data_IF_345943932640
#
_entry.id   IF_345943932640
#
_cell.length_a   1.000
_cell.length_b   1.000
_cell.length_c   1.000
_cell.angle_alpha   90.00
_cell.angle_beta   90.00
_cell.angle_gamma   90.00
#
_symmetry.space_group_name_H-M   'P 1'
#
loop_
_entity.id
_entity.type
_entity.pdbx_description
1 polymer ?
#
# COMPACT_ATOMS: atom_id res chain seq x y z
N UNK A 1 -16.08 -1.44 -42.95
CA UNK A 1 -16.22 -1.70 -41.21
C UNK A 1 -15.49 -3.23 -41.32
N UNK A 2 -14.41 -3.87 -40.56
CA UNK A 2 -14.30 -5.37 -40.75
C UNK A 2 -15.20 -6.12 -40.15
N UNK A 3 -15.36 -7.09 -41.20
CA UNK A 3 -16.37 -8.08 -41.11
C UNK A 3 -15.69 -9.22 -39.32
N UNK A 4 -16.77 -9.95 -38.91
CA UNK A 4 -16.20 -10.71 -38.11
C UNK A 4 -15.52 -11.79 -38.66
N UNK A 5 -14.08 -11.86 -38.35
CA UNK A 5 -13.17 -13.20 -38.72
C UNK A 5 -13.81 -14.89 -39.11
N UNK A 6 -14.83 -14.80 -38.17
CA UNK A 6 -15.39 -16.63 -37.99
C UNK A 6 -17.06 -16.05 -38.31
N UNK A 7 -17.69 -16.73 -38.90
CA UNK A 7 -18.86 -16.70 -39.41
C UNK A 7 -19.75 -17.53 -38.39
N UNK A 8 -21.20 -17.22 -38.24
CA UNK A 8 -22.03 -17.57 -37.16
C UNK A 8 -22.42 -19.20 -36.66
N UNK A 9 -22.41 -19.76 -38.24
CA UNK A 9 -22.23 -21.29 -38.25
C UNK A 9 -21.23 -21.94 -37.39
N UNK A 10 -20.10 -21.49 -37.89
CA UNK A 10 -18.63 -22.29 -37.09
C UNK A 10 -18.56 -21.86 -36.25
N UNK A 11 -19.33 -20.73 -35.39
CA UNK A 11 -18.97 -19.94 -34.27
C UNK A 11 -20.08 -21.40 -33.19
N UNK A 12 -21.65 -21.44 -33.69
CA UNK A 12 -21.94 -21.63 -32.88
C UNK A 12 -21.62 -23.58 -32.66
N UNK A 13 -20.60 -23.92 -33.55
CA UNK A 13 -20.26 -24.91 -34.26
C UNK A 13 -19.10 -25.63 -33.38
N UNK A 14 -18.53 -24.73 -32.37
CA UNK A 14 -16.84 -24.11 -32.16
C UNK A 14 -15.93 -25.32 -33.19
N UNK A 15 -16.28 -24.65 -34.18
CA UNK A 15 -14.99 -25.10 -35.43
C UNK A 15 -14.47 -23.90 -36.52
N UNK A 16 -13.24 -24.33 -36.85
CA UNK A 16 -12.73 -23.43 -37.93
C UNK A 16 -13.43 -23.38 -38.80
N UNK A 17 -13.44 -21.69 -39.25
CA UNK A 17 -13.89 -20.96 -40.10
C UNK A 17 -12.86 -20.59 -41.50
N UNK A 18 -12.33 -21.25 -42.91
CA UNK A 18 -11.83 -20.77 -43.14
C UNK A 18 -12.75 -20.53 -44.84
N UNK A 19 -12.43 -18.96 -44.98
CA UNK A 19 -12.63 -18.45 -46.33
C UNK A 19 -11.82 -18.91 -47.44
N UNK A 20 -12.65 -18.98 -48.75
CA UNK A 20 -12.40 -19.41 -50.01
C UNK A 20 -11.77 -18.06 -50.44
N UNK A 21 -11.01 -17.80 -51.04
CA UNK A 21 -10.15 -16.63 -51.92
C UNK A 21 -10.80 -16.27 -53.17
N UNK A 22 -11.66 -17.41 -53.82
CA UNK A 22 -12.41 -17.51 -54.92
C UNK A 22 -13.96 -17.01 -54.76
N UNK A 23 -14.42 -16.87 -53.78
CA UNK A 23 -16.05 -16.17 -53.47
C UNK A 23 -15.94 -15.71 -52.26
N UNK A 24 -16.49 -14.86 -52.50
CA UNK A 24 -16.03 -13.85 -51.51
C UNK A 24 -16.35 -13.91 -49.93
N UNK A 25 -18.25 -14.10 -50.05
CA UNK A 25 -19.22 -14.57 -49.31
C UNK A 25 -19.22 -15.60 -48.42
N UNK A 26 -19.19 -16.66 -48.81
CA UNK A 26 -19.06 -18.37 -47.95
C UNK A 26 -17.66 -18.52 -47.55
N UNK A 27 -17.70 -19.19 -46.14
CA UNK A 27 -16.66 -20.13 -45.63
C UNK A 27 -16.94 -21.33 -46.69
N UNK A 28 -15.80 -22.31 -46.84
CA UNK A 28 -15.35 -23.51 -47.03
C UNK A 28 -16.73 -25.12 -46.86
N UNK A 29 -16.83 -24.62 -45.23
CA UNK A 29 -17.80 -25.28 -44.66
C UNK A 29 -19.35 -25.51 -44.95
N UNK A 30 -19.46 -23.81 -44.90
CA UNK A 30 -21.12 -23.40 -45.26
C UNK A 30 -21.19 -23.96 -46.57
N UNK A 31 -20.52 -23.66 -47.34
CA UNK A 31 -20.78 -24.16 -49.33
C UNK A 31 -20.47 -25.76 -49.06
N UNK A 32 -19.63 -26.42 -48.47
CA UNK A 32 -19.46 -27.93 -48.58
C UNK A 32 -20.97 -28.62 -47.59
N UNK A 33 -21.66 -27.97 -46.62
CA UNK A 33 -23.22 -28.27 -46.06
C UNK A 33 -24.01 -27.89 -46.99
N UNK A 34 -24.22 -26.81 -47.49
CA UNK A 34 -25.07 -25.96 -48.05
C UNK A 34 -26.07 -25.02 -47.25
N UNK A 35 -25.00 -24.38 -46.25
CA UNK A 35 -25.88 -23.83 -45.39
C UNK A 35 -25.26 -21.89 -46.03
N UNK A 36 -26.60 -21.31 -45.08
CA UNK A 36 -26.54 -19.72 -45.49
C UNK A 36 -25.09 -19.13 -44.45
N UNK A 37 -24.08 -18.80 -44.96
CA UNK A 37 -22.99 -18.31 -44.05
C UNK A 37 -23.10 -16.61 -43.79
N UNK A 38 -23.53 -16.39 -42.53
CA UNK A 38 -23.87 -14.57 -42.68
C UNK A 38 -22.27 -14.48 -41.61
N UNK A 39 -22.05 -12.98 -41.75
CA UNK A 39 -20.91 -12.72 -41.17
C UNK A 39 -21.63 -11.55 -40.56
N UNK A 40 -21.14 -11.10 -38.90
CA UNK A 40 -21.91 -10.03 -38.52
C UNK A 40 -21.18 -8.79 -38.64
N UNK A 41 -21.06 -8.02 -38.33
CA UNK A 41 -20.43 -6.58 -38.40
C UNK A 41 -19.99 -6.88 -37.18
N UNK A 42 -18.98 -6.28 -37.02
CA UNK A 42 -18.61 -5.82 -35.62
C UNK A 42 -19.16 -4.87 -34.88
N UNK A 43 -19.71 -4.79 -34.54
CA UNK A 43 -20.70 -4.20 -33.73
C UNK A 43 -19.44 -3.16 -32.81
N UNK A 44 -19.66 -1.64 -32.94
CA UNK A 44 -19.24 -1.15 -31.78
C UNK A 44 -19.55 -1.39 -30.11
N UNK A 45 -18.24 -1.85 -29.63
CA UNK A 45 -19.02 -1.86 -27.90
C UNK A 45 -20.06 -1.05 -27.09
N UNK A 46 -21.31 -1.53 -27.66
CA UNK A 46 -21.99 -0.87 -26.63
C UNK A 46 -21.48 -0.53 -25.16
N UNK A 47 -20.74 0.72 -25.61
CA UNK A 47 -20.58 1.58 -23.97
C UNK A 47 -22.19 2.47 -23.51
N UNK A 48 -23.30 1.92 -23.33
CA UNK A 48 -24.59 2.45 -22.83
C UNK A 48 -25.24 1.84 -21.60
N UNK A 49 -24.49 1.77 -20.43
CA UNK A 49 -25.16 1.70 -19.56
C UNK A 49 -25.18 2.92 -18.03
N UNK A 50 -23.23 2.95 -18.32
CA UNK A 50 -22.44 3.82 -17.52
C UNK A 50 -22.40 5.58 -17.57
N UNK A 51 -23.07 5.28 -18.93
CA UNK A 51 -23.46 7.41 -19.26
C UNK A 51 -24.76 7.49 -18.80
N UNK A 52 -25.71 6.86 -18.70
CA UNK A 52 -27.18 7.62 -18.17
C UNK A 52 -27.20 7.27 -16.81
N UNK A 53 -26.60 6.64 -16.12
CA UNK A 53 -26.30 6.56 -15.13
C UNK A 53 -25.30 8.16 -13.89
N UNK A 54 -24.84 8.41 -14.91
CA UNK A 54 -23.72 9.50 -14.75
C UNK A 54 -24.36 10.61 -15.23
N UNK A 55 -24.93 10.85 -15.94
CA UNK A 55 -26.28 12.39 -16.34
C UNK A 55 -27.02 12.39 -14.92
N UNK A 56 -27.79 11.12 -14.58
CA UNK A 56 -28.72 11.25 -13.47
C UNK A 56 -27.99 11.79 -12.40
N UNK A 57 -27.02 11.39 -11.92
CA UNK A 57 -25.96 12.01 -10.56
C UNK A 57 -25.30 12.71 -10.54
N UNK A 58 -25.34 13.45 -12.08
CA UNK A 58 -24.53 15.13 -11.92
C UNK A 58 -26.34 15.98 -12.26
N UNK A 59 -26.57 15.39 -12.71
CA UNK A 59 -28.07 16.48 -12.45
C UNK A 59 -27.96 16.54 -11.11
N UNK A 60 -28.44 15.29 -10.33
CA UNK A 60 -28.77 15.43 -8.72
C UNK A 60 -28.22 15.97 -8.45
N UNK A 61 -26.27 16.62 -8.08
CA UNK A 61 -25.65 17.23 -8.10
C UNK A 61 -25.34 18.51 -8.27
N UNK A 62 -25.64 19.02 -9.19
CA UNK A 62 -26.71 20.14 -9.78
C UNK A 62 -27.43 21.04 -9.18
N UNK A 63 -28.61 20.04 -8.80
CA UNK A 63 -29.38 20.86 -7.73
C UNK A 63 -29.09 20.66 -7.20
N UNK A 64 -28.68 20.08 -5.68
CA UNK A 64 -27.46 20.36 -4.65
C UNK A 64 -26.86 21.39 -4.71
N UNK A 65 -25.84 21.35 -5.35
CA UNK A 65 -25.04 22.74 -5.78
C UNK A 65 -25.58 24.06 -5.86
N UNK A 66 -26.96 24.17 -6.53
CA UNK A 66 -27.99 25.22 -6.60
C UNK A 66 -28.40 25.62 -5.26
N UNK A 67 -29.36 24.27 -4.92
CA UNK A 67 -29.59 24.68 -3.27
C UNK A 67 -28.99 25.17 -2.21
N UNK A 68 -27.34 24.73 -2.72
CA UNK A 68 -26.51 25.39 -1.22
C UNK A 68 -25.94 26.68 -1.51
N UNK A 69 -25.91 27.12 -3.09
CA UNK A 69 -26.17 28.34 -3.46
C UNK A 69 -27.22 29.70 -2.57
N UNK A 70 -28.15 28.78 -3.20
CA UNK A 70 -29.31 30.19 -2.59
C UNK A 70 -29.39 30.03 -1.13
N UNK A 71 -28.78 29.18 -0.18
CA UNK A 71 -28.48 28.94 0.99
C UNK A 71 -27.37 30.10 1.82
N UNK A 72 -26.37 30.13 0.94
CA UNK A 72 -24.71 30.50 1.11
C UNK A 72 -24.61 32.19 0.72
N UNK A 73 -25.56 32.84 0.59
CA UNK A 73 -25.73 34.29 0.53
C UNK A 73 -25.04 35.03 1.91
N UNK A 74 -24.82 34.56 3.44
CA UNK A 74 -24.31 35.02 4.36
C UNK A 74 -23.64 34.38 4.84
N UNK A 75 -22.18 34.56 4.69
CA UNK A 75 -20.85 34.80 5.35
C UNK A 75 -19.54 34.48 5.02
N UNK A 76 -18.83 35.36 4.87
CA UNK A 76 -17.77 35.13 3.95
C UNK A 76 -16.49 34.85 4.85
N UNK A 77 -15.87 34.15 4.78
CA UNK A 77 -14.96 33.60 5.80
C UNK A 77 -13.29 32.59 4.72
N UNK A 78 -12.06 32.99 4.44
CA UNK A 78 -11.38 32.10 3.59
C UNK A 78 -10.67 31.45 4.71
N UNK A 79 -9.19 30.75 4.36
CA UNK A 79 -8.96 29.38 3.44
C UNK A 79 -9.06 28.23 4.64
N UNK A 80 -10.07 27.01 4.46
CA UNK A 80 -9.28 25.80 5.24
C UNK A 80 -8.28 25.44 5.05
N UNK A 81 -7.39 25.17 6.02
CA UNK A 81 -6.68 24.09 6.31
C UNK A 81 -7.18 22.80 6.61
N UNK A 82 -6.89 21.74 6.27
CA UNK A 82 -7.33 20.35 7.04
C UNK A 82 -7.43 20.56 8.46
N UNK A 83 -8.16 20.53 9.33
CA UNK A 83 -8.04 20.24 11.15
C UNK A 83 -7.64 18.89 11.09
N UNK A 84 -6.23 18.67 11.42
CA UNK A 84 -5.47 17.84 11.64
C UNK A 84 -5.91 17.84 13.16
N UNK A 85 -6.10 16.34 13.17
CA UNK A 85 -7.07 15.93 14.78
C UNK A 85 -6.00 15.61 15.45
N UNK A 86 -5.44 16.71 16.09
CA UNK A 86 -4.35 16.37 17.06
C UNK A 86 -4.64 15.78 18.33
N UNK A 87 -5.50 15.42 18.67
CA UNK A 87 -5.68 14.64 19.58
C UNK A 87 -5.68 13.16 19.63
N UNK A 88 -5.08 12.34 18.59
CA UNK A 88 -4.70 11.07 18.13
C UNK A 88 -3.26 11.09 18.15
N UNK A 89 -2.48 12.15 18.11
CA UNK A 89 -1.23 11.80 17.92
C UNK A 89 -0.63 11.40 19.13
N UNK A 90 -1.17 12.50 20.09
CA UNK A 90 -0.96 13.05 21.64
C UNK A 90 -1.37 11.00 22.20
N UNK A 91 -2.49 10.62 22.14
CA UNK A 91 -2.70 9.26 22.43
C UNK A 91 -1.90 8.41 22.07
N UNK A 92 -1.24 8.27 20.84
CA UNK A 92 -0.80 6.95 19.57
C UNK A 92 0.86 7.39 20.83
N UNK A 93 1.62 8.65 21.12
CA UNK A 93 2.39 8.77 21.86
C UNK A 93 2.29 8.16 23.01
N UNK A 94 1.82 8.83 23.61
CA UNK A 94 0.89 8.47 24.92
C UNK A 94 0.91 6.64 25.11
N UNK A 95 0.63 5.93 24.48
CA UNK A 95 0.64 4.02 23.86
C UNK A 95 2.17 3.55 23.66
N UNK A 96 3.45 4.47 22.86
CA UNK A 96 3.90 4.10 22.67
C UNK A 96 5.14 4.12 24.18
N UNK A 97 4.86 4.97 25.03
CA UNK A 97 5.96 5.57 26.18
C UNK A 97 5.53 4.76 27.26
N UNK A 98 5.84 3.27 26.61
CA UNK A 98 6.00 2.30 27.66
C UNK A 98 7.32 2.47 28.80
N UNK A 99 8.19 3.50 29.24
CA UNK A 99 9.06 3.83 30.35
C UNK A 99 8.15 4.64 30.94
N UNK A 100 7.64 6.16 29.95
CA UNK A 100 6.39 6.79 31.39
C UNK A 100 5.44 6.24 31.47
N UNK A 101 4.89 4.79 31.06
CA UNK A 101 3.72 4.33 31.90
C UNK A 101 4.08 3.44 33.14
N UNK A 102 5.58 3.37 33.13
CA UNK A 102 5.64 2.47 33.77
C UNK A 102 6.43 1.39 34.04
N UNK A 103 6.16 0.48 32.88
CA UNK A 103 6.33 -0.82 32.49
C UNK A 103 8.02 -1.14 32.51
N UNK A 104 8.55 -0.37 31.97
CA UNK A 104 9.99 -0.41 32.27
C UNK A 104 10.93 0.57 33.00
N UNK A 105 11.76 0.54 33.55
CA UNK A 105 12.86 1.24 34.04
C UNK A 105 13.73 1.73 33.12
N UNK A 106 14.43 3.18 32.90
CA UNK A 106 15.51 3.64 31.45
C UNK A 106 16.44 2.67 31.58
N UNK A 107 17.22 2.19 32.68
CA UNK A 107 17.78 1.54 32.97
C UNK A 107 17.85 0.31 31.93
N UNK A 108 16.41 -0.65 31.94
CA UNK A 108 16.29 -1.79 31.54
C UNK A 108 16.06 -1.36 30.14
N UNK A 109 15.46 -0.33 29.59
CA UNK A 109 15.66 -0.24 28.45
C UNK A 109 16.80 0.23 27.81
N UNK A 110 18.03 0.78 28.38
CA UNK A 110 19.27 0.62 27.86
C UNK A 110 19.77 -0.72 27.63
N UNK A 111 19.55 -1.52 28.55
CA UNK A 111 20.27 -2.96 28.93
C UNK A 111 19.71 -3.90 27.82
N UNK A 112 18.26 -3.97 27.65
CA UNK A 112 18.05 -4.36 26.02
C UNK A 112 18.30 -4.20 24.80
N UNK A 113 18.56 -2.65 24.33
CA UNK A 113 19.41 -1.82 23.65
C UNK A 113 20.86 -2.64 23.42
N UNK A 114 21.16 -2.57 24.55
CA UNK A 114 22.71 -3.09 24.66
C UNK A 114 22.72 -4.88 23.68
N UNK A 115 21.52 -5.21 24.65
CA UNK A 115 21.40 -6.77 24.05
C UNK A 115 20.93 -6.92 22.51
N UNK A 116 19.91 -5.70 22.31
CA UNK A 116 20.04 -5.67 20.76
C UNK A 116 20.80 -5.56 19.66
N UNK A 117 22.19 -4.88 20.11
CA UNK A 117 23.54 -4.38 19.57
C UNK A 117 24.27 -5.65 19.34
N UNK A 118 24.12 -6.54 20.13
CA UNK A 118 25.24 -7.31 20.81
C UNK A 118 24.73 -8.76 20.00
N UNK A 119 23.50 -8.83 20.51
CA UNK A 119 23.13 -10.26 20.46
C UNK A 119 22.29 -10.55 19.24
N UNK A 120 20.98 -9.45 18.84
CA UNK A 120 20.56 -9.44 17.84
C UNK A 120 21.03 -9.23 16.56
N UNK A 121 21.63 -7.96 16.54
CA UNK A 121 22.22 -7.66 15.27
C UNK A 121 22.88 -8.14 14.35
N UNK A 122 23.57 -9.09 14.99
CA UNK A 122 24.15 -10.12 14.42
C UNK A 122 23.95 -10.93 13.64
N UNK A 123 22.25 -11.29 13.85
CA UNK A 123 21.36 -12.50 13.14
C UNK A 123 20.70 -11.87 12.22
N UNK A 124 20.46 -10.62 12.50
CA UNK A 124 19.40 -10.13 11.58
C UNK A 124 19.94 -8.29 11.38
N UNK A 125 20.66 -8.50 10.46
CA UNK A 125 21.83 -6.78 10.36
C UNK A 125 21.49 -5.82 9.27
N UNK A 126 19.85 -5.82 9.33
CA UNK A 126 19.34 -5.24 8.50
C UNK A 126 18.53 -3.91 9.01
N UNK A 127 18.88 -3.61 10.81
CA UNK A 127 18.02 -2.22 10.95
C UNK A 127 19.24 -2.23 11.91
N UNK A 128 20.53 -1.44 11.91
CA UNK A 128 21.67 -0.98 12.58
C UNK A 128 21.35 0.01 13.72
N UNK A 129 21.41 -0.04 14.97
CA UNK A 129 21.53 1.04 16.04
C UNK A 129 22.45 1.49 16.31
N UNK A 130 23.10 2.62 15.70
CA UNK A 130 24.52 3.24 15.90
C UNK A 130 25.10 3.07 17.44
N UNK A 131 26.15 3.01 18.26
CA UNK A 131 26.57 2.48 19.14
C UNK A 131 26.77 4.15 19.78
N UNK A 132 26.39 5.25 19.30
CA UNK A 132 26.41 6.65 19.80
C UNK A 132 24.61 6.59 20.02
N UNK A 133 24.04 6.23 19.93
CA UNK A 133 22.50 6.44 19.98
C UNK A 133 21.84 5.86 21.39
N UNK A 134 21.89 6.52 22.43
CA UNK A 134 21.12 6.01 23.74
C UNK A 134 19.76 5.89 23.71
N UNK A 135 19.38 4.62 24.58
CA UNK A 135 18.21 4.43 24.78
C UNK A 135 17.57 5.87 24.60
N UNK A 136 17.53 6.88 25.13
CA UNK A 136 16.61 8.21 24.99
C UNK A 136 16.59 8.79 23.78
N UNK A 137 17.88 8.80 23.59
CA UNK A 137 17.88 9.56 22.17
C UNK A 137 16.63 8.67 20.99
N UNK A 138 17.31 7.53 21.44
CA UNK A 138 16.03 6.62 20.17
C UNK A 138 14.94 6.58 20.98
N UNK A 139 13.96 6.68 22.33
CA UNK A 139 12.60 6.68 22.45
C UNK A 139 12.30 8.28 22.34
N UNK A 140 13.38 9.56 22.06
CA UNK A 140 12.86 10.92 20.90
C UNK A 140 12.44 10.99 19.83
N UNK A 141 13.83 10.18 18.81
CA UNK A 141 13.64 10.08 17.49
C UNK A 141 12.84 9.75 16.82
N UNK A 142 13.17 8.09 17.25
CA UNK A 142 12.35 7.26 16.97
C UNK A 142 11.44 5.99 17.71
N UNK A 143 10.71 6.27 18.67
CA UNK A 143 9.58 5.70 19.41
C UNK A 143 9.35 4.31 19.22
N UNK A 144 8.22 4.36 18.15
CA UNK A 144 8.00 2.89 17.27
C UNK A 144 9.48 1.83 17.62
N UNK A 145 10.15 2.66 16.81
CA UNK A 145 11.48 1.48 16.43
C UNK A 145 11.94 1.15 18.36
N UNK A 146 12.24 2.34 18.71
CA UNK A 146 12.43 1.96 20.50
C UNK A 146 11.28 0.84 20.83
N UNK A 147 10.24 1.03 20.54
CA UNK A 147 9.31 0.22 21.42
C UNK A 147 9.39 -1.43 20.58
N UNK A 148 9.56 -1.71 19.26
CA UNK A 148 10.01 -2.60 18.47
C UNK A 148 11.24 -3.38 19.00
N UNK A 149 12.44 -2.89 19.33
CA UNK A 149 13.47 -3.34 19.88
C UNK A 149 13.33 -3.78 21.15
N UNK A 150 12.79 -2.95 22.36
CA UNK A 150 12.37 -3.20 23.70
C UNK A 150 11.40 -4.72 23.52
N UNK A 151 10.01 -4.68 22.60
CA UNK A 151 9.35 -5.97 22.55
C UNK A 151 10.54 -7.36 22.19
N UNK A 152 10.82 -7.32 21.25
CA UNK A 152 12.01 -7.97 20.64
C UNK A 152 13.06 -8.40 21.55
N UNK A 153 13.71 -7.26 22.13
CA UNK A 153 15.05 -7.86 23.34
C UNK A 153 14.75 -8.42 24.86
N UNK A 154 13.34 -8.09 25.04
CA UNK A 154 12.35 -8.55 26.49
C UNK A 154 12.52 -10.02 26.32
N UNK A 155 12.99 -10.83 25.25
CA UNK A 155 12.96 -12.41 25.52
C UNK A 155 12.80 -13.21 26.79
N UNK A 156 13.94 -12.87 27.49
CA UNK A 156 14.10 -13.01 29.02
C UNK A 156 12.89 -12.90 29.76
N UNK A 157 12.11 -11.85 29.58
CA UNK A 157 11.13 -11.79 30.09
C UNK A 157 9.83 -11.83 29.56
N UNK A 158 9.12 -13.35 29.41
CA UNK A 158 7.94 -13.34 28.74
C UNK A 158 6.72 -12.67 29.00
N UNK A 159 6.94 -12.38 30.53
CA UNK A 159 5.54 -11.53 30.48
C UNK A 159 5.39 -9.94 30.15
N UNK A 160 6.65 -9.08 29.99
CA UNK A 160 7.03 -8.01 30.00
C UNK A 160 6.98 -7.76 28.05
N UNK A 161 7.50 -9.39 27.65
CA UNK A 161 7.55 -9.02 26.01
C UNK A 161 5.79 -9.23 25.41
N UNK A 162 5.58 -10.33 26.03
CA UNK A 162 4.09 -9.94 26.17
C UNK A 162 3.33 -9.00 26.36
N UNK A 163 3.41 -8.16 26.63
CA UNK A 163 3.01 -6.61 27.47
C UNK A 163 3.22 -5.69 26.31
N UNK A 164 4.63 -5.67 25.80
CA UNK A 164 5.44 -4.88 24.84
C UNK A 164 4.32 -5.12 23.65
N UNK A 165 4.59 -6.40 23.17
CA UNK A 165 4.22 -6.68 21.92
C UNK A 165 2.75 -6.96 21.65
N UNK A 166 2.09 -6.50 23.02
CA UNK A 166 0.23 -6.00 22.83
C UNK A 166 0.77 -4.67 22.16
N UNK A 167 1.26 -3.92 22.94
CA UNK A 167 1.06 -2.24 22.82
C UNK A 167 1.75 -1.89 21.72
N UNK A 168 2.93 -2.78 20.81
CA UNK A 168 2.79 -2.68 19.42
C UNK A 168 2.19 -3.25 18.21
N UNK A 169 1.54 -3.85 18.87
CA UNK A 169 0.29 -3.96 17.86
C UNK A 169 -0.61 -3.01 17.53
N UNK A 170 -1.28 -2.56 19.09
CA UNK A 170 -2.00 -1.68 18.86
C UNK A 170 -1.76 -0.14 18.43
N UNK A 171 -0.37 -0.06 18.16
CA UNK A 171 0.34 0.88 17.98
C UNK A 171 0.25 1.13 16.30
N UNK A 172 0.34 -0.20 15.54
CA UNK A 172 0.27 -0.68 14.41
C UNK A 172 -1.45 -0.76 13.90
N UNK A 173 -2.30 -0.66 14.63
CA UNK A 173 -4.08 -0.64 14.07
C UNK A 173 -4.11 0.53 14.38
N UNK A 174 -3.71 1.59 15.75
CA UNK A 174 -3.96 3.29 15.25
C UNK A 174 -2.86 3.79 14.10
N UNK A 175 -1.43 3.89 14.25
CA UNK A 175 -0.46 4.39 12.75
C UNK A 175 -0.91 4.66 11.96
N UNK A 176 -0.90 2.89 11.46
CA UNK A 176 -0.57 2.33 9.84
C UNK A 176 -2.12 1.73 9.17
N UNK A 177 -3.33 1.55 10.16
CA UNK A 177 -4.56 1.17 9.84
C UNK A 177 -5.66 2.01 10.03
N UNK A 178 -5.61 2.71 10.92
CA UNK A 178 -6.53 3.96 11.32
C UNK A 178 -6.12 5.20 10.24
N UNK A 179 -4.61 5.55 10.25
CA UNK A 179 -4.24 7.03 10.21
C UNK A 179 -3.65 6.62 8.88
N UNK A 180 -3.25 5.53 8.53
CA UNK A 180 -2.74 5.23 7.00
C UNK A 180 -1.29 5.77 6.98
N UNK A 181 -1.05 5.80 8.30
CA UNK A 181 0.88 6.52 8.30
C UNK A 181 1.86 5.52 7.60
N UNK A 182 2.17 6.26 6.51
CA UNK A 182 3.58 5.49 5.87
C UNK A 182 5.17 6.32 6.17
N UNK A 183 6.12 5.64 6.85
CA UNK A 183 7.33 6.42 7.37
C UNK A 183 8.01 5.01 7.63
N UNK A 184 9.46 5.63 7.50
CA UNK A 184 10.83 5.09 6.92
C UNK A 184 10.82 4.30 8.77
N UNK A 185 10.76 4.58 9.76
CA UNK A 185 10.33 3.99 10.94
C UNK A 185 9.84 2.99 11.44
N UNK A 186 8.31 2.90 10.80
CA UNK A 186 7.24 2.41 10.86
C UNK A 186 8.05 0.60 9.96
N UNK A 187 8.65 1.05 8.95
CA UNK A 187 9.38 -0.05 8.25
C UNK A 187 10.09 -0.52 9.43
N UNK A 188 11.07 -0.05 9.38
CA UNK A 188 12.04 -0.78 10.55
C UNK A 188 11.54 -0.84 11.70
N UNK A 189 10.94 -0.86 12.30
CA UNK A 189 9.95 -0.94 13.48
C UNK A 189 9.30 -2.25 13.37
N UNK A 190 8.84 -2.21 12.10
CA UNK A 190 8.29 -3.61 11.25
C UNK A 190 9.60 -5.01 11.77
N UNK A 191 10.15 -4.48 11.11
CA UNK A 191 11.58 -5.41 10.17
C UNK A 191 11.71 -6.00 11.91
N UNK A 192 12.45 -5.05 12.95
CA UNK A 192 12.41 -5.91 13.88
C UNK A 192 11.51 -6.34 14.39
N UNK A 193 10.58 -6.33 13.96
CA UNK A 193 9.32 -6.87 15.05
C UNK A 193 9.29 -8.59 14.59
N UNK A 194 9.35 -8.47 13.23
CA UNK A 194 9.07 -9.24 12.36
C UNK A 194 10.36 -10.51 12.22
N UNK A 195 11.42 -9.90 12.48
CA UNK A 195 13.03 -10.73 12.64
C UNK A 195 12.73 -11.57 13.61
N UNK A 196 11.90 -11.10 14.42
CA UNK A 196 12.37 -12.07 16.54
C UNK A 196 10.51 -12.73 16.16
N UNK A 197 10.02 -12.63 15.64
CA UNK A 197 8.72 -13.24 15.78
C UNK A 197 8.33 -14.81 16.09
N UNK A 198 9.68 -15.64 16.35
CA UNK A 198 9.64 -16.84 17.10
C UNK A 198 9.42 -16.42 18.43
N UNK A 199 10.20 -15.94 18.69
CA UNK A 199 9.82 -15.37 20.89
C UNK A 199 8.76 -14.55 20.82
N UNK A 200 7.62 -14.29 20.04
CA UNK A 200 6.75 -13.86 20.39
C UNK A 200 5.52 -14.68 20.48
N UNK A 201 4.80 -15.29 21.26
CA UNK A 201 3.62 -15.70 21.87
C UNK A 201 2.54 -15.58 20.75
N UNK A 202 2.11 -16.99 20.19
CA UNK A 202 1.64 -17.27 19.06
C UNK A 202 1.37 -16.01 17.63
N UNK A 203 2.28 -16.97 17.27
CA UNK A 203 2.97 -16.35 15.31
C UNK A 203 2.12 -16.07 15.04
N UNK A 204 0.56 -16.60 14.82
CA UNK A 204 -0.14 -17.09 13.46
C UNK A 204 -0.74 -15.60 12.89
N UNK A 205 -0.36 -14.59 12.98
CA UNK A 205 -0.30 -13.19 12.31
C UNK A 205 1.22 -13.03 11.31
N UNK A 206 1.86 -13.17 11.46
CA UNK A 206 3.35 -13.33 10.91
C UNK A 206 3.06 -13.22 9.55
N UNK A 207 2.16 -13.61 9.23
CA UNK A 207 1.93 -13.52 7.42
C UNK A 207 1.22 -11.75 7.41
N UNK A 208 0.15 -11.45 8.02
CA UNK A 208 -0.47 -10.52 7.56
C UNK A 208 0.60 -9.15 8.30
N UNK A 209 1.92 -9.47 8.86
CA UNK A 209 2.64 -8.11 9.44
C UNK A 209 3.53 -8.23 8.32
N UNK A 210 3.85 -9.28 8.06
CA UNK A 210 5.38 -9.68 6.56
C UNK A 210 4.22 -8.79 5.70
N UNK A 211 3.03 -8.74 4.96
CA UNK A 211 2.06 -7.84 4.03
C UNK A 211 1.88 -6.66 4.54
N UNK A 212 1.81 -5.97 5.13
CA UNK A 212 2.28 -5.19 6.25
C UNK A 212 3.45 -4.61 5.85
N UNK A 213 4.42 -4.87 6.28
CA UNK A 213 6.13 -4.02 6.14
C UNK A 213 6.13 -3.66 4.16
N UNK A 214 5.64 -5.19 3.77
CA UNK A 214 5.58 -5.10 1.81
C UNK A 214 5.25 -3.88 1.33
N UNK A 215 3.89 -3.72 2.15
CA UNK A 215 2.90 -2.61 1.85
C UNK A 215 3.77 -1.36 1.89
N UNK A 216 4.20 -0.78 3.66
CA UNK A 216 5.30 0.01 3.57
C UNK A 216 6.49 0.01 2.98
N UNK A 217 6.83 -0.74 2.23
CA UNK A 217 8.42 -0.68 1.19
C UNK A 217 7.55 0.14 -0.27
N UNK A 218 6.54 -0.81 -0.69
CA UNK A 218 6.19 0.09 -1.98
C UNK A 218 5.47 1.35 -1.40
N UNK A 219 5.02 1.82 -0.72
CA UNK A 219 4.62 2.96 -0.45
C UNK A 219 5.52 3.93 -0.31
N UNK A 220 6.66 3.97 0.33
CA UNK A 220 7.66 4.55 0.62
C UNK A 220 8.93 4.35 -0.89
N UNK A 221 8.50 3.34 -2.37
CA UNK A 221 8.87 3.36 -3.15
C UNK A 221 10.19 2.67 -3.21
N UNK A 222 10.66 1.90 -2.22
CA UNK A 222 11.47 1.34 -1.83
C UNK A 222 12.12 0.39 -3.12
N UNK A 223 11.42 0.02 -3.73
CA UNK A 223 10.91 -1.08 -4.73
C UNK A 223 11.63 -0.28 -5.86
N UNK A 224 11.83 1.29 -5.83
CA UNK A 224 12.25 1.48 -7.26
C UNK A 224 13.80 2.33 -7.07
N UNK A 225 14.22 3.22 -7.89
CA UNK A 225 15.49 3.85 -7.96
C UNK A 225 14.71 4.91 -7.27
N UNK A 226 16.35 5.68 -6.51
CA UNK A 226 15.44 6.93 -5.82
C UNK A 226 14.66 8.61 -6.77
N UNK A 227 15.02 8.08 -8.06
CA UNK A 227 14.55 8.91 -8.86
C UNK A 227 13.91 8.13 -9.82
N UNK A 228 12.44 8.28 -9.63
CA UNK A 228 11.23 7.76 -11.33
C UNK A 228 10.21 8.59 -11.46
N UNK A 229 10.30 8.53 -12.83
CA UNK A 229 9.65 8.94 -13.82
C UNK A 229 8.12 8.61 -13.20
N UNK A 230 7.08 9.60 -12.80
CA UNK A 230 5.89 9.56 -11.86
C UNK A 230 4.97 8.92 -13.16
N UNK A 231 4.62 7.79 -12.90
CA UNK A 231 3.50 7.07 -13.42
C UNK A 231 2.07 7.54 -13.07
N UNK A 232 2.34 8.56 -13.93
CA UNK A 232 0.78 9.10 -13.42
C UNK A 232 -0.63 8.06 -13.55
N UNK A 233 -1.52 6.98 -12.38
CA UNK A 233 -2.61 6.36 -12.28
C UNK A 233 -3.54 7.04 -12.70
N UNK A 234 -3.40 8.79 -13.12
CA UNK A 234 -4.75 9.48 -13.01
C UNK A 234 -5.26 8.85 -14.33
N UNK A 235 -6.82 8.66 -14.16
CA UNK A 235 -7.53 8.77 -15.56
C UNK A 235 -7.54 10.18 -16.01
N UNK A 236 -6.98 10.90 -17.31
CA UNK A 236 -6.93 12.13 -17.91
C UNK A 236 -7.58 12.01 -18.89
N UNK A 237 -8.74 12.80 -18.86
CA UNK A 237 -9.69 12.81 -20.12
C UNK A 237 -9.05 14.03 -20.53
N UNK A 238 -8.22 14.54 -20.52
CA UNK A 238 -8.13 15.48 -21.82
C UNK A 238 -7.00 15.03 -22.73
N UNK A 239 -7.11 15.89 -24.03
CA UNK A 239 -6.52 15.20 -25.59
C UNK A 239 -5.27 16.14 -25.60
N UNK A 240 -5.01 16.44 -24.87
CA UNK A 240 -3.79 17.56 -25.23
C UNK A 240 -2.49 16.83 -23.78
N UNK A 241 -1.62 16.31 -25.31
CA UNK A 241 -0.14 15.21 -24.51
C UNK A 241 1.11 16.42 -24.22
N UNK A 242 1.02 16.61 -23.30
CA UNK A 242 2.42 17.13 -22.70
C UNK A 242 2.92 16.45 -21.49
N UNK A 243 3.99 15.80 -22.18
CA UNK A 243 5.17 14.73 -21.00
C UNK A 243 5.27 15.49 -20.33
N UNK A 244 5.01 16.03 -19.00
CA UNK A 244 5.10 16.52 -18.12
C UNK A 244 5.73 15.61 -17.06
N UNK A 245 6.71 14.95 -17.78
CA UNK A 245 7.49 13.95 -17.19
C UNK A 245 8.21 14.61 -15.53
N UNK A 246 7.20 14.42 -14.55
CA UNK A 246 7.92 14.93 -13.12
C UNK A 246 8.65 13.92 -12.94
N UNK A 247 10.16 14.01 -12.71
CA UNK A 247 10.81 13.63 -11.91
C UNK A 247 10.40 13.48 -10.23
N UNK A 248 10.05 12.60 -10.06
CA UNK A 248 9.55 12.64 -8.18
C UNK A 248 11.38 12.22 -7.96
N UNK A 249 11.62 12.66 -6.95
CA UNK A 249 13.06 12.40 -6.40
C UNK A 249 12.46 11.83 -4.69
N UNK A 250 12.59 10.94 -4.39
CA UNK A 250 12.08 10.27 -2.99
C UNK A 250 13.00 10.77 -1.85
N UNK A 251 12.81 10.74 -0.67
CA UNK A 251 13.71 11.10 -0.17
C UNK A 251 14.53 9.84 0.18
N UNK A 252 16.02 10.23 0.63
CA UNK A 252 16.62 9.35 0.58
C UNK A 252 17.33 8.84 2.05
N UNK A 253 17.43 7.00 2.47
CA UNK A 253 18.22 7.04 4.22
C UNK A 253 19.27 6.62 3.57
N UNK A 254 20.38 6.47 2.90
CA UNK A 254 21.34 6.12 2.10
C UNK A 254 21.80 4.78 2.77
N UNK A 255 22.76 3.83 3.38
CA UNK A 255 22.46 2.77 3.57
C UNK A 255 21.54 2.03 4.37
N UNK A 256 20.82 2.52 5.34
CA UNK A 256 19.60 2.54 5.92
C UNK A 256 18.64 1.48 4.74
N UNK A 257 18.56 2.28 4.12
CA UNK A 257 17.79 1.98 3.06
C UNK A 257 17.79 0.82 2.23
N UNK A 258 19.09 0.49 2.04
CA UNK A 258 19.39 -0.86 1.25
C UNK A 258 19.24 -1.98 2.57
N UNK A 259 19.60 -1.66 3.58
CA UNK A 259 19.46 -2.58 4.78
C UNK A 259 17.88 -3.18 4.65
N UNK A 260 17.10 -1.80 4.69
CA UNK A 260 15.67 -2.29 4.95
C UNK A 260 15.33 -3.04 3.82
N UNK A 261 15.81 -3.37 2.34
CA UNK A 261 15.10 -3.50 1.27
C UNK A 261 15.44 -5.11 1.14
N UNK A 262 16.85 -5.37 1.48
CA UNK A 262 16.87 -6.85 1.63
C UNK A 262 16.71 -7.09 3.46
N UNK A 263 16.48 -6.42 4.17
CA UNK A 263 15.85 -7.10 5.00
C UNK A 263 14.06 -7.70 4.91
N UNK A 264 13.68 -7.10 4.38
CA UNK A 264 12.15 -7.61 3.87
C UNK A 264 12.71 -8.41 2.81
N UNK A 265 13.13 -8.03 1.81
CA UNK A 265 13.57 -9.62 0.79
C UNK A 265 13.72 -10.79 1.77
N UNK A 266 14.67 -10.99 2.43
CA UNK A 266 15.19 -11.86 3.45
C UNK A 266 14.06 -11.93 4.47
N UNK A 267 13.23 -11.60 4.97
CA UNK A 267 11.55 -12.05 5.87
C UNK A 267 10.83 -12.79 5.02
N UNK A 268 10.35 -12.69 3.47
CA UNK A 268 9.60 -12.59 2.43
C UNK A 268 10.17 -13.76 1.81
N UNK A 269 11.09 -13.90 1.75
CA UNK A 269 11.93 -15.23 1.33
C UNK A 269 11.73 -16.88 1.99
N UNK A 270 11.83 -16.88 3.25
CA UNK A 270 11.52 -17.41 4.33
C UNK A 270 10.28 -18.27 4.74
#
# INVERSE_FOLDING_TARGET
MPLSSTCQNCAKSKVRCVRNSEESDICSRCARLNKQCVYRETGRRFKGFKKDRQIEALESKINELMANCESTSAKQTTPGNATYNSNGEEADQAIMDVVARGYLSMEAAQSFIDIYRTDMTLHFPFVVIPPQVTATDLRQQKPFLFLAVLASAAYSNMPLQRLLGREFKKVIASRMITSGEVSFELLQGMLVFLAWSHYHSRPHRYTQFLQLAIGLMVELRLDRPPQTKTWKTALRFNKEYTLDDEQYIRPSWGLDEQRAVVGCYYLSST
#
